data_IF_773944011865
#
_entry.id   IF_773944011865
#
_cell.length_a   1.000
_cell.length_b   1.000
_cell.length_c   1.000
_cell.angle_alpha   90.00
_cell.angle_beta   90.00
_cell.angle_gamma   90.00
#
_symmetry.space_group_name_H-M   'P 1'
#
loop_
_entity.id
_entity.type
_entity.pdbx_description
1 polymer ?
#
# COMPACT_ATOMS: atom_id res chain seq x y z
N UNK A 1 -70.56 37.97 58.50
CA UNK A 1 -70.47 39.58 58.20
C UNK A 1 -69.15 39.78 59.35
N UNK A 2 -68.27 40.01 58.69
CA UNK A 2 -67.31 41.07 59.32
C UNK A 2 -65.97 40.18 59.90
N UNK A 3 -64.69 40.88 59.78
CA UNK A 3 -63.29 40.81 60.18
C UNK A 3 -62.83 39.39 61.02
N UNK A 4 -61.81 39.23 60.74
CA UNK A 4 -60.87 40.09 61.62
C UNK A 4 -59.36 39.16 61.36
N UNK A 5 -58.01 39.87 60.38
CA UNK A 5 -57.16 40.26 61.12
C UNK A 5 -56.38 39.75 62.75
N UNK A 6 -55.54 39.08 62.79
CA UNK A 6 -54.78 39.29 63.68
C UNK A 6 -53.71 38.19 64.18
N UNK A 7 -52.13 38.01 64.26
CA UNK A 7 -51.05 37.98 64.89
C UNK A 7 -51.14 37.32 66.84
N UNK A 8 -50.61 36.76 66.43
CA UNK A 8 -49.44 36.79 67.51
C UNK A 8 -48.46 35.77 68.30
N UNK A 9 -47.08 35.58 68.22
CA UNK A 9 -46.22 35.38 68.93
C UNK A 9 -44.98 34.19 68.32
N UNK A 10 -44.10 34.73 67.54
CA UNK A 10 -42.66 34.93 68.51
C UNK A 10 -42.04 34.38 69.90
N UNK A 11 -41.12 33.67 68.97
CA UNK A 11 -39.99 33.73 69.93
C UNK A 11 -38.69 34.11 69.23
N UNK A 12 -38.48 34.85 69.36
CA UNK A 12 -36.73 35.10 69.30
C UNK A 12 -35.43 35.29 70.32
N UNK A 13 -34.44 34.00 69.52
CA UNK A 13 -33.05 34.55 69.83
C UNK A 13 -31.90 34.17 68.99
N UNK A 14 -31.38 34.80 67.97
CA UNK A 14 -30.34 36.07 68.15
C UNK A 14 -29.00 35.53 68.51
N UNK A 15 -28.03 36.36 67.14
CA UNK A 15 -26.63 36.79 67.01
C UNK A 15 -26.18 35.29 67.49
N UNK A 16 -24.49 35.17 66.67
CA UNK A 16 -23.62 36.13 66.45
C UNK A 16 -23.00 36.10 65.17
N UNK A 17 -22.74 37.79 64.37
CA UNK A 17 -22.34 37.58 62.95
C UNK A 17 -20.73 37.31 63.70
N UNK A 18 -20.05 36.59 62.73
CA UNK A 18 -18.76 36.63 61.81
C UNK A 18 -18.11 36.93 60.57
N UNK A 19 -17.89 37.93 59.80
CA UNK A 19 -17.43 38.53 58.90
C UNK A 19 -15.93 37.81 58.76
N UNK A 20 -15.52 37.02 58.02
CA UNK A 20 -14.13 36.86 57.51
C UNK A 20 -14.06 36.87 55.91
N UNK A 21 -13.46 37.45 54.75
CA UNK A 21 -13.41 37.78 53.58
C UNK A 21 -12.24 36.91 53.34
N UNK A 22 -12.20 36.41 52.54
CA UNK A 22 -11.04 35.24 51.52
C UNK A 22 -11.45 34.60 50.35
N UNK A 23 -10.38 35.65 49.18
CA UNK A 23 -9.89 35.18 47.90
C UNK A 23 -10.57 34.07 47.17
N UNK A 24 -11.26 34.60 46.21
CA UNK A 24 -10.97 33.98 44.97
C UNK A 24 -9.63 33.30 43.92
N UNK A 25 -9.22 32.31 44.30
CA UNK A 25 -8.12 31.64 43.42
C UNK A 25 -8.28 30.59 42.64
N UNK A 26 -8.96 31.48 41.26
CA UNK A 26 -9.33 30.84 39.81
C UNK A 26 -8.38 29.31 39.63
N UNK A 27 -8.38 28.10 40.53
CA UNK A 27 -8.07 27.18 39.97
C UNK A 27 -8.56 26.68 37.99
N UNK A 28 -8.22 26.96 36.92
CA UNK A 28 -8.10 26.12 36.16
C UNK A 28 -7.72 24.99 36.11
N UNK A 29 -8.58 24.04 36.78
CA UNK A 29 -8.25 22.54 36.76
C UNK A 29 -8.23 22.34 34.53
N UNK A 30 -6.60 21.96 34.70
CA UNK A 30 -6.55 21.85 32.92
C UNK A 30 -6.76 20.09 33.04
N UNK A 31 -8.18 19.85 32.54
CA UNK A 31 -8.18 18.50 31.82
C UNK A 31 -7.43 18.78 31.08
N UNK A 32 -6.12 17.67 31.35
CA UNK A 32 -5.49 16.97 30.44
C UNK A 32 -6.51 16.10 30.22
N UNK A 33 -7.11 16.41 29.14
CA UNK A 33 -7.84 15.45 28.15
C UNK A 33 -6.80 14.37 27.93
N UNK A 34 -6.42 13.19 28.76
CA UNK A 34 -5.55 12.42 27.72
C UNK A 34 -6.28 11.51 26.70
N UNK A 35 -5.85 12.14 25.77
CA UNK A 35 -6.58 11.33 24.21
C UNK A 35 -6.60 9.87 24.81
N UNK A 36 -7.06 9.09 24.83
CA UNK A 36 -6.95 7.97 25.10
C UNK A 36 -6.78 7.69 23.79
N UNK A 37 -5.65 6.98 23.96
CA UNK A 37 -5.00 6.34 22.28
C UNK A 37 -5.80 5.27 21.97
N UNK A 38 -6.89 5.88 21.34
CA UNK A 38 -7.54 4.61 20.42
C UNK A 38 -6.75 3.63 19.56
N UNK A 39 -6.89 2.66 19.71
CA UNK A 39 -5.90 1.04 19.51
C UNK A 39 -5.71 1.26 18.04
N UNK A 40 -5.02 0.84 16.88
CA UNK A 40 -4.90 1.11 15.76
C UNK A 40 -5.68 -0.24 15.00
N UNK A 41 -5.98 -0.17 14.57
CA UNK A 41 -7.37 -1.13 13.88
C UNK A 41 -6.79 -2.46 13.83
N UNK A 42 -7.38 -3.60 13.92
CA UNK A 42 -7.08 -4.52 13.35
C UNK A 42 -7.82 -4.92 12.05
N UNK A 43 -6.98 -5.29 10.97
CA UNK A 43 -7.41 -5.18 9.36
C UNK A 43 -7.68 -6.86 9.18
N UNK A 44 -8.89 -7.56 8.33
CA UNK A 44 -8.28 -8.27 7.32
C UNK A 44 -8.17 -8.32 6.14
N UNK A 45 -8.08 -9.04 5.19
CA UNK A 45 -8.24 -8.42 3.88
C UNK A 45 -7.98 -9.95 3.08
N UNK A 46 -9.31 -10.22 2.49
CA UNK A 46 -9.03 -11.42 1.30
C UNK A 46 -9.59 -10.71 -0.15
N UNK A 47 -8.59 -11.35 -0.94
CA UNK A 47 -9.12 -11.14 -2.48
C UNK A 47 -9.47 -12.31 -2.89
N UNK A 48 -10.73 -12.19 -3.74
CA UNK A 48 -11.49 -13.16 -4.07
C UNK A 48 -11.35 -13.16 -6.02
N UNK A 49 -10.62 -14.92 -5.76
CA UNK A 49 -10.41 -14.90 -7.34
C UNK A 49 -11.40 -16.29 -7.85
N UNK A 50 -11.54 -15.89 -9.32
CA UNK A 50 -13.02 -16.56 -9.89
C UNK A 50 -12.50 -18.22 -9.56
N UNK A 51 -14.04 -19.10 -9.69
CA UNK A 51 -14.11 -20.27 -9.05
C UNK A 51 -14.48 -20.95 -10.78
N UNK A 52 -13.91 -22.35 -11.21
CA UNK A 52 -14.57 -23.09 -12.15
C UNK A 52 -14.36 -22.01 -13.31
N UNK A 53 -15.45 -21.67 -13.79
CA UNK A 53 -15.57 -21.29 -15.41
C UNK A 53 -16.12 -19.92 -15.17
N UNK A 54 -16.18 -19.60 -13.82
CA UNK A 54 -16.83 -18.07 -13.58
C UNK A 54 -16.07 -16.69 -13.88
N UNK A 55 -16.18 -15.92 -14.29
CA UNK A 55 -15.15 -14.88 -14.66
C UNK A 55 -15.55 -13.31 -13.28
N UNK A 56 -14.79 -12.53 -13.44
CA UNK A 56 -14.32 -11.52 -12.27
C UNK A 56 -13.61 -11.69 -11.14
N UNK A 57 -14.03 -10.86 -10.62
CA UNK A 57 -12.97 -10.63 -9.07
C UNK A 57 -14.02 -10.09 -7.85
N UNK A 58 -13.31 -9.82 -6.78
CA UNK A 58 -13.58 -9.13 -5.41
C UNK A 58 -12.53 -8.84 -4.83
N UNK A 59 -13.13 -8.50 -3.66
CA UNK A 59 -12.40 -8.02 -2.43
C UNK A 59 -13.11 -7.85 -0.81
N UNK A 60 -12.64 -8.38 -0.27
CA UNK A 60 -13.52 -8.06 1.25
C UNK A 60 -12.53 -7.47 2.18
N UNK A 61 -13.00 -6.35 3.12
CA UNK A 61 -11.81 -5.89 4.17
C UNK A 61 -12.91 -6.05 5.22
N UNK A 62 -12.19 -6.49 6.28
CA UNK A 62 -12.88 -6.34 8.00
C UNK A 62 -11.93 -5.93 8.40
N UNK A 63 -12.57 -4.77 9.39
CA UNK A 63 -11.52 -3.94 10.27
C UNK A 63 -12.77 -3.98 11.75
N UNK A 64 -11.86 -4.02 12.77
CA UNK A 64 -11.97 -3.93 13.76
C UNK A 64 -11.53 -2.85 14.76
N UNK A 65 -11.96 -1.75 15.30
CA UNK A 65 -11.65 -0.63 15.85
C UNK A 65 -12.16 -0.79 17.06
N UNK A 66 -11.03 -0.87 18.54
CA UNK A 66 -11.37 -0.70 19.76
C UNK A 66 -11.19 0.57 20.32
N UNK A 67 -11.90 1.64 20.37
CA UNK A 67 -12.17 2.83 21.09
C UNK A 67 -11.75 3.07 22.19
N UNK A 68 -11.11 2.11 23.15
CA UNK A 68 -10.92 1.86 24.47
C UNK A 68 -12.41 2.17 25.31
N UNK A 69 -13.05 2.09 24.87
CA UNK A 69 -14.04 1.75 25.82
C UNK A 69 -15.03 0.39 25.90
N UNK A 70 -14.44 -0.83 25.54
CA UNK A 70 -14.62 -1.58 25.08
C UNK A 70 -16.30 -1.92 24.23
N UNK A 71 -15.82 -0.84 23.18
CA UNK A 71 -16.91 -0.51 21.84
C UNK A 71 -15.91 -1.35 20.95
N UNK A 72 -16.24 -1.59 20.51
CA UNK A 72 -16.42 -2.53 18.85
C UNK A 72 -16.57 -2.45 17.99
N UNK A 73 -15.77 -1.42 17.07
CA UNK A 73 -16.27 -0.33 16.08
C UNK A 73 -15.98 -1.75 14.77
N UNK A 74 -16.80 -2.42 14.30
CA UNK A 74 -16.54 -3.52 12.95
C UNK A 74 -17.46 -2.82 12.02
N UNK A 75 -16.76 -2.60 10.67
CA UNK A 75 -16.76 -2.43 9.22
C UNK A 75 -16.30 -3.97 8.59
N UNK A 76 -17.37 -4.32 7.18
CA UNK A 76 -16.97 -5.09 6.33
C UNK A 76 -17.45 -4.12 5.41
N UNK A 77 -16.74 -4.46 4.43
CA UNK A 77 -16.52 -3.75 2.81
C UNK A 77 -16.56 -5.03 2.04
N UNK A 78 -17.63 -5.09 0.73
CA UNK A 78 -17.03 -5.75 -0.05
C UNK A 78 -17.27 -5.39 -1.23
N UNK A 79 -16.50 -5.65 -2.40
CA UNK A 79 -16.27 -4.98 -3.68
C UNK A 79 -16.07 -6.12 -4.66
N UNK A 80 -17.19 -6.64 -6.21
CA UNK A 80 -17.21 -7.40 -6.82
C UNK A 80 -17.17 -6.93 -8.07
N UNK A 81 -16.41 -7.37 -9.08
CA UNK A 81 -16.20 -6.55 -10.44
C UNK A 81 -16.38 -7.81 -11.33
N UNK A 82 -16.64 -7.41 -12.92
CA UNK A 82 -16.61 -8.38 -13.69
C UNK A 82 -17.28 -9.11 -13.68
N UNK A 83 -18.26 -9.74 -12.61
CA UNK A 83 -19.27 -10.48 -12.55
C UNK A 83 -20.86 -10.20 -13.73
N UNK A 84 -21.58 -11.56 -14.03
CA UNK A 84 -22.79 -11.16 -14.54
C UNK A 84 -23.52 -9.70 -14.16
N UNK A 85 -24.14 -9.02 -15.07
CA UNK A 85 -24.43 -7.72 -14.82
C UNK A 85 -25.90 -7.65 -14.22
N UNK A 86 -26.31 -6.95 -13.53
CA UNK A 86 -27.99 -6.85 -12.80
C UNK A 86 -28.09 -8.27 -12.46
N UNK A 87 -26.85 -8.97 -11.73
CA UNK A 87 -27.46 -10.64 -11.07
C UNK A 87 -27.01 -10.40 -9.43
N UNK A 88 -28.09 -11.15 -9.10
CA UNK A 88 -27.46 -11.02 -7.17
C UNK A 88 -26.29 -12.39 -6.84
N UNK A 89 -25.85 -11.98 -5.92
CA UNK A 89 -24.99 -12.55 -5.45
C UNK A 89 -25.39 -12.69 -3.89
N UNK A 90 -24.74 -13.85 -3.56
CA UNK A 90 -24.52 -13.62 -2.10
C UNK A 90 -23.32 -13.97 -1.32
N UNK A 91 -22.76 -13.30 -0.08
CA UNK A 91 -21.36 -13.19 0.58
C UNK A 91 -21.33 -14.33 1.83
N UNK A 92 -20.50 -14.99 2.12
CA UNK A 92 -20.11 -15.51 3.30
C UNK A 92 -18.85 -15.05 3.66
N UNK A 93 -19.12 -15.31 4.93
CA UNK A 93 -17.44 -14.99 5.19
C UNK A 93 -17.26 -16.07 6.73
N UNK A 94 -16.23 -17.40 6.50
CA UNK A 94 -16.72 -18.45 7.11
C UNK A 94 -17.84 -18.90 7.82
N UNK A 95 -18.34 -19.26 6.67
CA UNK A 95 -19.46 -19.63 6.61
C UNK A 95 -20.74 -18.40 7.46
N UNK A 96 -20.60 -17.45 7.61
CA UNK A 96 -21.58 -16.48 8.05
C UNK A 96 -22.01 -15.89 6.87
N UNK A 97 -23.52 -15.91 6.32
CA UNK A 97 -24.15 -15.18 5.37
C UNK A 97 -23.93 -13.36 6.14
N UNK A 98 -23.43 -12.57 4.77
CA UNK A 98 -23.51 -11.08 4.79
C UNK A 98 -24.65 -11.00 4.51
N UNK A 99 -25.32 -11.44 3.33
CA UNK A 99 -26.67 -11.14 2.95
C UNK A 99 -26.26 -10.99 1.31
N UNK A 100 -27.02 -10.45 0.76
CA UNK A 100 -27.43 -10.40 -0.88
C UNK A 100 -26.54 -9.25 -1.34
N UNK A 101 -25.93 -9.13 -3.03
CA UNK A 101 -25.41 -7.96 -3.49
C UNK A 101 -26.17 -8.02 -4.66
N UNK A 102 -26.44 -7.19 -4.99
CA UNK A 102 -26.95 -7.16 -6.46
C UNK A 102 -25.19 -6.18 -7.20
N UNK A 103 -24.72 -6.73 -8.44
CA UNK A 103 -24.40 -6.45 -9.58
C UNK A 103 -25.08 -5.28 -10.33
N UNK A 104 -24.09 -4.25 -10.86
CA UNK A 104 -24.82 -2.98 -11.33
C UNK A 104 -24.66 -3.70 -13.44
N UNK A 105 -25.55 -2.41 -14.03
CA UNK A 105 -25.12 -2.64 -15.72
C UNK A 105 -23.66 -3.38 -16.21
N UNK A 106 -22.58 -2.73 -15.61
CA UNK A 106 -21.29 -3.05 -15.97
C UNK A 106 -20.67 -4.84 -15.15
N UNK A 107 -21.27 -5.33 -14.11
CA UNK A 107 -21.47 -6.21 -13.43
C UNK A 107 -20.29 -6.15 -12.00
N UNK A 108 -20.54 -4.84 -11.32
CA UNK A 108 -19.70 -4.34 -10.43
C UNK A 108 -20.84 -4.04 -8.84
N UNK A 109 -20.62 -4.61 -7.90
CA UNK A 109 -20.94 -4.54 -6.58
C UNK A 109 -20.50 -4.29 -5.62
N UNK A 110 -21.51 -3.19 -4.24
CA UNK A 110 -20.48 -2.55 -3.24
C UNK A 110 -21.83 -2.79 -2.19
N UNK A 111 -21.07 -3.43 -1.11
CA UNK A 111 -21.88 -3.59 -0.18
C UNK A 111 -20.53 -3.14 1.17
N UNK A 112 -21.56 -2.37 2.21
CA UNK A 112 -20.87 -2.20 3.68
C UNK A 112 -21.96 -2.56 4.89
N UNK A 113 -21.26 -3.26 5.49
CA UNK A 113 -21.81 -3.41 7.04
C UNK A 113 -20.81 -3.21 7.74
N UNK A 114 -21.69 -2.26 9.05
CA UNK A 114 -21.23 -1.85 10.09
C UNK A 114 -21.71 -1.73 11.49
N UNK A 115 -21.07 -2.20 12.03
CA UNK A 115 -21.58 -1.76 13.92
C UNK A 115 -20.64 -1.77 14.68
N UNK A 116 -21.31 -0.64 16.04
CA UNK A 116 -23.00 -0.18 16.21
C UNK A 116 -22.54 0.97 14.49
N UNK A 117 -23.53 1.10 14.03
CA UNK A 117 -23.90 1.97 13.17
C UNK A 117 -25.64 2.14 12.97
N UNK A 118 -25.77 3.24 12.68
CA UNK A 118 -27.30 3.84 11.89
C UNK A 118 -27.34 4.05 10.46
N UNK A 119 -26.24 4.14 9.93
CA UNK A 119 -26.16 4.71 8.52
C UNK A 119 -26.14 3.50 7.63
N UNK A 120 -25.21 2.06 8.04
CA UNK A 120 -25.42 0.83 7.27
C UNK A 120 -26.07 -0.21 7.77
N UNK A 121 -26.31 -1.53 7.19
CA UNK A 121 -27.18 -2.63 7.99
C UNK A 121 -25.55 -2.99 8.89
N UNK A 122 -26.30 -3.63 10.33
CA UNK A 122 -25.40 -4.29 11.07
C UNK A 122 -24.40 -5.39 10.44
N UNK A 123 -23.11 -5.89 10.93
CA UNK A 123 -22.02 -6.29 10.65
C UNK A 123 -23.09 -7.47 11.28
N UNK A 124 -23.33 -9.32 11.02
CA UNK A 124 -23.62 -10.15 11.71
C UNK A 124 -22.94 -10.50 12.99
N UNK A 125 -23.68 -10.85 13.94
CA UNK A 125 -23.55 -11.15 15.61
C UNK A 125 -22.35 -12.38 15.74
N UNK A 126 -22.34 -13.08 14.84
CA UNK A 126 -21.55 -14.24 14.84
C UNK A 126 -20.44 -14.05 13.69
N UNK A 127 -20.07 -13.21 13.19
CA UNK A 127 -19.28 -13.29 12.49
C UNK A 127 -17.92 -13.34 13.28
N UNK A 128 -16.99 -13.90 13.13
CA UNK A 128 -15.41 -14.24 13.79
C UNK A 128 -14.77 -12.76 13.84
N UNK A 129 -13.96 -12.75 15.29
CA UNK A 129 -13.24 -11.71 15.54
C UNK A 129 -12.30 -11.80 14.27
N UNK A 130 -11.77 -10.78 13.65
CA UNK A 130 -10.99 -10.56 12.67
C UNK A 130 -9.91 -10.87 12.50
N UNK A 131 -9.19 -11.16 13.57
CA UNK A 131 -7.94 -12.12 13.68
C UNK A 131 -8.05 -13.53 13.57
N UNK A 132 -9.40 -14.36 13.64
CA UNK A 132 -9.83 -15.55 13.11
C UNK A 132 -10.34 -15.78 12.25
N UNK A 133 -10.56 -14.29 11.14
CA UNK A 133 -11.12 -14.84 9.62
C UNK A 133 -10.32 -15.67 8.78
N UNK A 134 -11.03 -16.73 8.14
CA UNK A 134 -10.17 -17.83 7.21
C UNK A 134 -10.76 -17.05 5.46
N UNK A 135 -11.98 -17.37 5.59
CA UNK A 135 -12.48 -17.79 4.08
C UNK A 135 -13.66 -16.85 3.96
N UNK A 136 -13.74 -16.60 2.37
CA UNK A 136 -15.05 -15.78 2.23
C UNK A 136 -15.20 -16.40 0.76
N UNK A 137 -16.53 -16.37 0.55
CA UNK A 137 -16.99 -17.13 -0.77
C UNK A 137 -18.16 -16.37 -1.28
N UNK A 138 -18.72 -15.96 -2.40
CA UNK A 138 -19.40 -15.00 -3.14
C UNK A 138 -20.14 -16.41 -3.89
N UNK A 139 -21.56 -16.84 -4.07
CA UNK A 139 -22.50 -17.42 -4.67
C UNK A 139 -23.19 -17.08 -5.54
N UNK A 140 -23.65 -17.91 -6.93
CA UNK A 140 -24.54 -17.25 -7.58
C UNK A 140 -26.53 -17.37 -6.71
N UNK A 141 -27.35 -17.12 -7.83
CA UNK A 141 -28.33 -17.24 -7.51
C UNK A 141 -28.82 -19.18 -7.84
N UNK A 142 -27.77 -19.86 -8.55
CA UNK A 142 -27.91 -21.28 -8.32
C UNK A 142 -27.07 -22.00 -6.82
N UNK A 143 -26.64 -21.29 -6.04
CA UNK A 143 -25.97 -21.90 -5.01
C UNK A 143 -24.97 -22.08 -5.70
N UNK A 144 -24.11 -21.87 -6.54
CA UNK A 144 -22.79 -22.30 -7.36
C UNK A 144 -21.67 -21.19 -6.47
N UNK A 145 -20.63 -21.83 -6.37
CA UNK A 145 -19.43 -20.61 -6.20
C UNK A 145 -19.06 -20.26 -7.00
N UNK A 146 -18.91 -18.69 -7.75
CA UNK A 146 -18.35 -17.50 -8.06
C UNK A 146 -16.83 -17.51 -7.78
N UNK A 147 -17.17 -16.51 -6.67
CA UNK A 147 -15.59 -15.96 -6.20
C UNK A 147 -15.27 -16.49 -4.89
N UNK A 148 -13.99 -17.10 -4.83
CA UNK A 148 -12.93 -17.49 -3.24
C UNK A 148 -12.23 -16.67 -2.52
N UNK A 149 -11.99 -16.92 -1.74
CA UNK A 149 -10.79 -16.09 -1.18
C UNK A 149 -10.34 -16.56 0.17
N UNK A 150 -9.15 -16.29 0.71
CA UNK A 150 -9.01 -16.31 1.72
C UNK A 150 -8.08 -14.87 2.44
N UNK A 151 -8.08 -15.07 3.65
CA UNK A 151 -7.83 -13.56 4.33
C UNK A 151 -6.76 -13.66 5.00
N UNK A 152 -6.05 -12.67 5.25
CA UNK A 152 -4.70 -12.11 5.45
C UNK A 152 -5.02 -11.08 6.38
N UNK A 153 -4.87 -11.27 7.84
CA UNK A 153 -4.82 -10.27 8.94
C UNK A 153 -3.15 -10.09 8.72
N UNK A 154 -3.62 -8.45 8.48
CA UNK A 154 -2.94 -7.28 8.67
C UNK A 154 -2.82 -6.76 10.20
N UNK A 155 -1.28 -7.02 10.96
CA UNK A 155 -1.41 -7.48 12.66
C UNK A 155 -1.84 -5.96 13.39
N UNK A 156 -2.44 -5.61 14.38
CA UNK A 156 -2.58 -4.71 14.70
C UNK A 156 -1.78 -4.11 16.29
N UNK A 157 -0.21 -4.82 15.39
CA UNK A 157 0.92 -4.36 16.54
C UNK A 157 1.48 -2.81 16.23
N UNK A 158 1.19 -1.67 17.05
CA UNK A 158 1.25 -0.86 17.77
C UNK A 158 2.39 0.26 16.85
N UNK A 159 2.60 -0.11 15.71
CA UNK A 159 3.51 1.14 14.79
C UNK A 159 2.71 1.49 13.50
N UNK A 160 2.78 2.47 12.85
CA UNK A 160 1.99 2.50 11.49
C UNK A 160 2.11 1.25 10.53
N UNK A 161 0.82 0.58 10.25
CA UNK A 161 0.75 -0.54 9.62
C UNK A 161 0.91 -0.03 7.91
N UNK A 162 2.44 -0.79 7.54
CA UNK A 162 2.76 -0.29 6.35
C UNK A 162 2.29 -1.38 5.15
N UNK A 163 1.53 -0.84 4.80
CA UNK A 163 1.00 -1.94 3.51
C UNK A 163 1.91 -1.33 2.10
N UNK A 164 2.86 -2.47 1.65
CA UNK A 164 3.25 -2.52 0.34
C UNK A 164 2.81 -3.63 -0.77
N UNK A 165 2.65 -3.53 -1.78
CA UNK A 165 2.65 -4.54 -2.35
C UNK A 165 3.09 -4.18 -3.89
N UNK A 166 3.94 -5.33 -4.30
CA UNK A 166 4.19 -5.48 -5.81
C UNK A 166 3.90 -6.31 -6.78
N UNK A 167 3.60 -6.07 -7.63
CA UNK A 167 3.16 -6.89 -9.31
C UNK A 167 4.47 -6.61 -9.78
N UNK A 168 4.85 -7.93 -10.56
CA UNK A 168 5.21 -7.87 -12.39
C UNK A 168 3.77 -7.12 -13.06
N UNK A 169 4.50 -6.62 -14.39
CA UNK A 169 3.45 -6.61 -15.29
C UNK A 169 4.07 -6.94 -16.69
N UNK A 170 2.99 -7.97 -17.27
CA UNK A 170 3.55 -9.04 -18.28
C UNK A 170 3.24 -8.78 -19.52
N UNK A 171 3.90 -8.78 -20.28
CA UNK A 171 3.46 -8.55 -21.97
C UNK A 171 2.74 -9.46 -22.61
N UNK A 172 1.84 -8.51 -23.04
CA UNK A 172 0.68 -8.92 -23.32
C UNK A 172 0.94 -9.42 -24.77
N UNK A 173 1.57 -8.28 -26.01
CA UNK A 173 1.71 -9.09 -26.93
C UNK A 173 3.25 -9.40 -27.28
N UNK A 174 3.91 -9.84 -26.79
CA UNK A 174 5.33 -10.64 -26.14
C UNK A 174 6.49 -9.50 -27.07
N UNK A 175 6.53 -8.67 -27.27
CA UNK A 175 7.47 -7.68 -27.83
C UNK A 175 9.05 -7.39 -26.72
N UNK A 176 8.78 -7.92 -26.32
CA UNK A 176 10.08 -7.95 -24.88
C UNK A 176 9.53 -6.23 -24.03
N UNK A 177 8.29 -5.93 -23.85
CA UNK A 177 8.21 -4.77 -22.92
C UNK A 177 8.22 -5.78 -21.52
N UNK A 178 8.94 -4.81 -20.69
CA UNK A 178 8.27 -5.15 -18.73
C UNK A 178 8.14 -4.18 -18.26
N UNK A 179 7.07 -4.09 -17.48
CA UNK A 179 6.54 -3.44 -15.93
C UNK A 179 6.63 -3.99 -14.54
N UNK A 180 6.44 -3.04 -14.02
CA UNK A 180 6.05 -3.30 -12.46
C UNK A 180 4.83 -2.30 -12.08
N UNK A 181 4.28 -2.68 -11.46
CA UNK A 181 3.62 -1.55 -10.23
C UNK A 181 3.27 -1.92 -8.99
N UNK A 182 3.03 -1.16 -8.34
CA UNK A 182 3.29 -0.80 -6.86
C UNK A 182 2.28 -0.12 -6.06
N UNK A 183 1.94 -0.49 -5.37
CA UNK A 183 1.43 0.11 -4.18
C UNK A 183 1.25 0.54 -2.89
N UNK A 184 1.40 1.27 -2.22
CA UNK A 184 1.99 1.72 -0.91
C UNK A 184 1.08 2.51 0.01
N UNK A 185 0.90 2.47 1.39
CA UNK A 185 -0.03 3.19 2.67
C UNK A 185 0.57 2.93 3.30
N UNK A 186 0.72 4.06 4.35
CA UNK A 186 1.23 3.88 5.41
C UNK A 186 -0.17 4.46 6.02
N UNK A 187 -0.89 4.07 7.33
CA UNK A 187 -2.07 4.43 7.60
C UNK A 187 -2.96 4.52 6.35
N UNK A 188 -3.99 5.70 6.88
CA UNK A 188 -4.86 6.47 6.05
C UNK A 188 -4.78 7.49 5.00
N UNK A 189 -3.33 8.08 6.28
CA UNK A 189 -3.13 9.71 4.80
C UNK A 189 -1.85 9.54 4.15
N UNK A 190 -1.19 8.72 3.81
CA UNK A 190 -0.28 8.50 2.88
C UNK A 190 -0.32 7.23 2.38
N UNK A 191 -0.79 7.06 0.98
CA UNK A 191 -0.70 6.26 -0.09
C UNK A 191 -0.60 6.73 -0.80
N UNK A 192 0.39 5.50 -1.72
CA UNK A 192 0.82 5.87 -3.50
C UNK A 192 0.80 4.81 -3.98
N UNK A 193 0.47 5.04 -5.46
CA UNK A 193 0.11 4.20 -6.96
C UNK A 193 1.88 4.37 -7.54
N UNK A 194 2.34 3.53 -7.66
CA UNK A 194 3.32 3.91 -8.89
C UNK A 194 3.66 3.03 -10.01
N UNK A 195 3.62 2.81 -11.03
CA UNK A 195 3.67 2.00 -12.17
C UNK A 195 4.59 2.80 -13.29
N UNK A 196 5.95 1.58 -13.89
CA UNK A 196 6.80 2.12 -14.71
C UNK A 196 7.39 1.08 -15.49
N UNK A 197 7.46 1.00 -16.89
CA UNK A 197 7.62 -0.11 -17.70
C UNK A 197 8.56 0.63 -18.79
N UNK A 198 9.42 -0.35 -19.32
CA UNK A 198 10.93 -0.30 -20.21
C UNK A 198 10.73 -1.42 -21.54
N UNK A 199 10.96 -1.15 -22.55
CA UNK A 199 10.96 -2.07 -23.57
C UNK A 199 9.81 -1.04 -24.24
N UNK A 200 9.02 -0.24 -24.13
CA UNK A 200 8.29 0.67 -24.80
C UNK A 200 8.46 1.21 -26.41
N UNK A 201 7.72 1.41 -27.06
CA UNK A 201 7.95 2.02 -28.05
C UNK A 201 8.29 3.59 -28.22
N UNK A 202 9.47 4.82 -28.66
CA UNK A 202 10.09 5.72 -27.91
C UNK A 202 8.82 6.97 -28.49
N UNK A 203 9.01 7.79 -27.41
CA UNK A 203 8.02 8.58 -28.28
C UNK A 203 6.96 8.60 -27.98
N UNK A 204 5.87 7.32 -27.44
CA UNK A 204 4.67 6.80 -27.91
C UNK A 204 4.20 7.15 -26.81
N UNK A 205 2.62 7.90 -26.21
CA UNK A 205 1.98 7.56 -25.31
C UNK A 205 1.34 6.52 -25.14
N UNK A 206 1.17 6.11 -24.03
CA UNK A 206 0.51 5.13 -23.07
C UNK A 206 -0.97 5.48 -21.92
N UNK A 207 -1.76 4.77 -22.01
CA UNK A 207 -2.76 5.33 -20.92
C UNK A 207 -2.32 4.17 -19.73
N UNK A 208 -2.77 4.42 -18.79
CA UNK A 208 -2.27 3.64 -16.75
C UNK A 208 -3.95 3.42 -16.67
N UNK A 209 -4.12 2.55 -17.02
CA UNK A 209 -5.66 1.98 -16.34
C UNK A 209 -5.65 1.13 -15.12
N UNK A 210 -6.16 1.55 -13.98
CA UNK A 210 -6.37 0.77 -12.98
C UNK A 210 -7.49 0.23 -12.22
N UNK A 211 -7.73 -1.40 -12.35
CA UNK A 211 -9.42 -1.32 -12.52
C UNK A 211 -10.66 -1.14 -13.33
N UNK A 212 -10.22 -0.08 -14.28
CA UNK A 212 -10.91 0.34 -15.52
C UNK A 212 -10.93 1.64 -15.66
N UNK A 213 -10.27 2.37 -14.29
CA UNK A 213 -9.95 3.53 -14.39
C UNK A 213 -8.75 4.16 -14.74
N UNK A 214 -9.05 5.71 -15.52
CA UNK A 214 -7.78 6.05 -16.40
C UNK A 214 -7.02 6.68 -15.33
N UNK A 215 -5.92 6.08 -14.70
CA UNK A 215 -4.85 7.13 -13.44
C UNK A 215 -4.24 7.86 -14.23
N UNK A 216 -3.93 8.14 -15.25
CA UNK A 216 -2.97 8.88 -15.96
C UNK A 216 -2.22 8.38 -17.07
N UNK A 217 -1.84 9.58 -18.13
CA UNK A 217 -0.95 9.08 -19.54
C UNK A 217 0.55 9.78 -19.24
N UNK A 218 1.12 8.41 -19.67
CA UNK A 218 2.63 8.98 -19.86
C UNK A 218 3.20 8.85 -21.23
N UNK A 219 4.37 9.32 -21.50
CA UNK A 219 5.16 9.14 -23.25
C UNK A 219 6.27 8.16 -22.50
N UNK A 220 6.70 7.65 -23.42
CA UNK A 220 7.91 6.81 -23.49
C UNK A 220 8.79 7.71 -23.91
N UNK A 221 10.14 7.75 -22.99
CA UNK A 221 11.22 8.44 -23.07
C UNK A 221 11.88 8.29 -24.54
N UNK A 222 13.28 8.80 -25.04
CA UNK A 222 13.87 7.98 -26.08
C UNK A 222 14.54 6.54 -25.94
N UNK A 223 15.04 6.32 -24.32
CA UNK A 223 15.06 4.68 -24.32
C UNK A 223 13.90 3.51 -25.02
N UNK A 224 12.96 4.54 -24.59
CA UNK A 224 11.51 3.44 -24.48
C UNK A 224 10.49 3.34 -22.97
N UNK A 225 11.52 3.36 -21.80
CA UNK A 225 11.34 4.00 -20.52
C UNK A 225 9.73 4.86 -20.18
N UNK A 226 9.11 5.08 -19.00
CA UNK A 226 7.75 5.57 -18.86
C UNK A 226 7.28 5.09 -17.49
N UNK A 227 7.32 6.36 -16.61
CA UNK A 227 6.41 5.91 -15.12
C UNK A 227 5.62 6.71 -15.07
N UNK A 228 4.53 6.67 -14.22
CA UNK A 228 3.61 7.20 -13.20
C UNK A 228 3.22 7.26 -11.78
N UNK A 229 3.38 7.93 -11.17
CA UNK A 229 3.68 8.22 -9.46
C UNK A 229 2.39 9.10 -9.23
N UNK A 230 1.49 8.67 -8.38
CA UNK A 230 0.42 9.00 -7.89
C UNK A 230 0.93 8.97 -6.14
N UNK A 231 0.58 10.06 -6.00
CA UNK A 231 0.27 10.37 -3.80
C UNK A 231 -0.60 10.96 -3.28
N UNK A 232 -1.32 10.37 -2.11
CA UNK A 232 -2.26 11.40 -1.48
C UNK A 232 -1.51 12.64 -1.13
N UNK A 233 -0.32 12.62 -0.86
CA UNK A 233 0.27 14.54 -0.43
C UNK A 233 1.19 14.56 -1.33
N UNK A 234 1.26 14.42 -2.75
CA UNK A 234 1.99 14.84 -3.67
C UNK A 234 0.61 16.04 -4.63
N UNK A 235 0.78 17.37 -4.60
CA UNK A 235 0.08 18.35 -5.29
C UNK A 235 0.73 18.56 -6.80
N UNK A 236 1.30 18.17 -7.14
CA UNK A 236 1.72 17.63 -8.93
C UNK A 236 1.34 16.38 -9.05
N UNK A 237 1.13 15.67 -8.56
CA UNK A 237 0.98 14.19 -8.95
C UNK A 237 -0.60 13.83 -8.12
N UNK A 238 -1.71 14.03 -7.61
CA UNK A 238 -2.38 13.79 -6.33
C UNK A 238 -3.17 12.17 -6.85
N UNK A 239 -2.63 11.58 -5.74
CA UNK A 239 -3.62 10.37 -5.88
C UNK A 239 -5.04 10.41 -6.05
N UNK A 240 -5.89 9.64 -7.03
CA UNK A 240 -7.54 10.37 -7.40
C UNK A 240 -8.22 9.18 -6.39
N UNK A 241 -9.27 9.81 -5.83
CA UNK A 241 -10.08 8.99 -4.92
C UNK A 241 -10.82 7.97 -5.55
N UNK A 242 -11.11 8.12 -6.81
CA UNK A 242 -11.04 6.50 -7.08
C UNK A 242 -10.06 4.90 -6.96
N UNK A 243 -8.76 5.70 -7.07
CA UNK A 243 -7.58 4.82 -6.36
C UNK A 243 -7.72 4.40 -5.23
N UNK A 244 -8.41 4.95 -4.11
CA UNK A 244 -8.24 5.22 -2.52
C UNK A 244 -9.64 4.47 -2.03
N UNK A 245 -9.36 3.31 -1.17
CA UNK A 245 -7.89 2.96 -0.92
C UNK A 245 -6.81 2.12 -1.59
N UNK A 246 -5.51 2.56 -2.17
CA UNK A 246 -5.10 1.62 -3.01
C UNK A 246 -4.69 0.46 -2.78
N UNK A 247 -4.61 0.22 -1.60
CA UNK A 247 -4.29 -1.48 -0.75
C UNK A 247 -6.10 -1.91 -1.92
N UNK A 248 -7.05 -1.80 -2.18
CA UNK A 248 -7.80 -2.06 -2.80
C UNK A 248 -7.52 -2.78 -4.55
N UNK A 249 -6.46 -1.30 -5.02
CA UNK A 249 -6.55 -1.75 -6.09
C UNK A 249 -6.28 -3.13 -7.06
N UNK A 250 -6.53 -3.68 -8.16
CA UNK A 250 -6.14 -4.83 -8.60
C UNK A 250 -5.84 -5.22 -9.41
N UNK A 251 -5.64 -4.56 -10.61
CA UNK A 251 -5.36 -4.62 -12.05
C UNK A 251 -4.68 -3.17 -12.28
N UNK A 252 -3.39 -3.82 -13.21
CA UNK A 252 -2.62 -2.58 -13.69
C UNK A 252 -2.71 -2.57 -15.21
N UNK A 253 -3.38 -1.57 -16.40
CA UNK A 253 -2.71 -1.88 -17.79
C UNK A 253 -2.58 -0.88 -18.55
N UNK A 254 -1.66 -1.22 -19.21
CA UNK A 254 -0.72 0.09 -19.94
C UNK A 254 -1.21 -0.74 -21.41
N UNK A 255 -1.93 0.44 -21.58
CA UNK A 255 -2.87 0.70 -23.12
C UNK A 255 -1.88 1.90 -24.51
N UNK A 256 -2.01 1.49 -25.21
CA UNK A 256 -1.21 2.04 -26.15
C UNK A 256 -2.36 3.18 -26.92
N UNK A 257 -1.90 4.06 -27.81
CA UNK A 257 -3.07 5.24 -28.42
C UNK A 257 -3.97 4.14 -29.37
N UNK A 258 -4.20 3.17 -29.61
CA UNK A 258 -5.63 2.25 -30.03
C UNK A 258 -6.38 2.00 -29.07
N UNK A 259 -5.68 1.64 -27.87
CA UNK A 259 -6.59 1.36 -27.03
C UNK A 259 -6.12 -0.11 -26.11
N UNK A 260 -5.12 -0.62 -27.06
CA UNK A 260 -4.59 -2.02 -26.81
C UNK A 260 -3.90 -2.04 -25.75
N UNK A 261 -4.29 -3.31 -24.60
CA UNK A 261 -3.22 -3.78 -23.67
C UNK A 261 -1.96 -4.35 -24.52
N UNK A 262 -0.67 -3.36 -23.50
CA UNK A 262 0.13 -3.80 -24.03
C UNK A 262 0.98 -4.73 -22.51
N UNK A 263 1.08 -4.46 -21.41
CA UNK A 263 1.29 -4.83 -20.38
C UNK A 263 0.09 -4.82 -19.50
N UNK A 264 0.14 -5.93 -18.55
CA UNK A 264 -1.08 -6.25 -17.62
C UNK A 264 -0.47 -7.27 -16.61
N UNK A 265 -0.97 -6.19 -15.36
CA UNK A 265 -0.82 -7.61 -13.42
C UNK A 265 -1.76 -7.45 -13.20
N UNK A 266 -1.86 -8.11 -12.17
CA UNK A 266 -3.05 -7.89 -10.92
C UNK A 266 -2.50 -8.28 -9.73
N UNK A 267 -2.59 -7.44 -8.91
CA UNK A 267 -2.45 -7.39 -7.20
C UNK A 267 -3.19 -8.24 -6.42
N UNK A 268 -2.15 -9.22 -5.87
CA UNK A 268 -3.09 -10.50 -5.19
C UNK A 268 -3.41 -9.76 -3.60
N UNK A 269 -3.40 -8.57 -3.46
CA UNK A 269 -4.18 -7.71 -2.17
C UNK A 269 -3.40 -8.57 -1.08
N UNK A 270 -2.26 -9.06 -1.03
CA UNK A 270 -1.90 -9.66 -0.08
C UNK A 270 -0.47 -8.51 0.51
N UNK A 271 0.18 -7.86 1.51
CA UNK A 271 1.02 -7.06 1.32
C UNK A 271 2.24 -8.19 1.03
N UNK A 272 3.43 -7.46 0.79
CA UNK A 272 4.79 -7.95 0.69
C UNK A 272 4.95 -8.10 2.80
N UNK A 273 4.67 -9.19 2.69
CA UNK A 273 4.98 -9.07 4.48
C UNK A 273 6.44 -9.44 4.70
N UNK A 274 7.62 -8.19 4.64
CA UNK A 274 8.75 -7.76 4.87
C UNK A 274 9.78 -9.27 4.68
N UNK A 275 9.24 -10.43 4.08
CA UNK A 275 10.36 -11.33 4.31
C UNK A 275 11.24 -11.59 2.92
N UNK A 276 10.10 -10.98 1.49
CA UNK A 276 11.02 -11.79 0.53
C UNK A 276 11.31 -10.63 -0.39
N UNK A 277 10.41 -9.41 -0.45
CA UNK A 277 11.04 -7.91 -0.97
C UNK A 277 11.85 -7.46 -0.62
N UNK A 278 12.89 -7.19 -1.06
CA UNK A 278 13.63 -6.09 -1.02
C UNK A 278 14.60 -5.14 -1.88
N UNK A 279 14.85 -4.16 -1.48
CA UNK A 279 15.50 -2.70 -2.19
C UNK A 279 16.74 -3.11 -1.34
N UNK A 280 18.17 -3.01 -2.39
CA UNK A 280 19.34 -2.99 -1.87
C UNK A 280 20.16 -2.32 -2.33
N UNK A 281 21.23 -1.18 -2.70
CA UNK A 281 22.00 -0.51 -3.16
C UNK A 281 23.07 -1.02 -3.11
N UNK A 282 24.37 -1.16 -4.01
CA UNK A 282 25.71 -1.30 -3.94
C UNK A 282 26.29 -1.31 -5.33
N UNK A 283 27.91 -1.76 -5.52
CA UNK A 283 28.35 -1.66 -7.04
C UNK A 283 28.55 -2.60 -6.96
N UNK A 284 28.18 -3.33 -8.17
CA UNK A 284 28.35 -4.60 -9.48
C UNK A 284 29.40 -5.04 -8.72
N UNK A 285 30.17 -6.39 -8.42
CA UNK A 285 31.51 -6.88 -7.94
C UNK A 285 31.78 -7.87 -9.17
N UNK A 286 30.68 -8.88 -9.41
CA UNK A 286 31.24 -9.64 -10.09
C UNK A 286 29.88 -9.89 -11.35
N UNK A 287 30.00 -10.05 -12.36
CA UNK A 287 29.10 -10.59 -13.62
C UNK A 287 29.06 -12.02 -13.84
N UNK A 288 27.71 -12.15 -14.27
CA UNK A 288 27.69 -13.40 -14.87
C UNK A 288 26.73 -13.36 -16.33
N UNK A 289 26.41 -14.64 -16.47
CA UNK A 289 25.13 -14.86 -17.77
C UNK A 289 24.09 -14.04 -17.00
N UNK A 290 23.20 -14.37 -16.45
CA UNK A 290 22.26 -14.14 -16.14
C UNK A 290 21.76 -13.50 -14.64
N UNK A 291 23.21 -12.77 -14.61
CA UNK A 291 22.65 -11.90 -13.51
C UNK A 291 24.40 -11.12 -13.11
N UNK A 292 24.78 -10.93 -11.86
CA UNK A 292 25.84 -10.25 -11.11
C UNK A 292 25.48 -10.36 -9.70
N UNK A 293 26.42 -10.16 -8.95
CA UNK A 293 27.10 -9.99 -7.58
C UNK A 293 27.34 -8.67 -7.15
N UNK A 294 26.38 -7.90 -6.32
CA UNK A 294 27.13 -6.41 -5.84
C UNK A 294 26.94 -6.60 -4.39
N UNK A 295 27.83 -5.46 -3.81
CA UNK A 295 28.15 -5.44 -2.23
C UNK A 295 27.46 -4.67 -1.63
N UNK A 296 26.36 -5.21 -1.02
CA UNK A 296 25.61 -4.17 -0.08
C UNK A 296 26.28 -4.08 1.12
N UNK A 297 25.67 -3.19 1.97
CA UNK A 297 26.12 -2.92 3.40
C UNK A 297 26.32 -4.25 4.31
N UNK A 298 25.36 -4.87 4.00
CA UNK A 298 25.13 -6.01 4.95
C UNK A 298 26.35 -7.14 3.94
N UNK A 299 26.80 -7.23 3.00
CA UNK A 299 27.81 -8.34 2.55
C UNK A 299 27.14 -8.30 1.28
N UNK A 300 27.96 -9.11 0.29
CA UNK A 300 27.39 -9.31 -0.86
C UNK A 300 26.05 -10.00 -1.52
N UNK A 301 25.69 -9.57 -1.94
CA UNK A 301 23.93 -10.30 -2.50
C UNK A 301 24.08 -10.93 -4.08
N UNK A 302 23.84 -12.29 -4.65
CA UNK A 302 23.94 -12.66 -6.14
C UNK A 302 22.33 -11.74 -6.32
N UNK A 303 22.30 -11.45 -7.76
CA UNK A 303 20.86 -11.13 -8.49
C UNK A 303 21.22 -11.92 -9.84
N UNK A 304 19.51 -12.41 -9.75
CA UNK A 304 19.05 -13.08 -10.76
C UNK A 304 18.24 -12.30 -11.44
N UNK A 305 18.53 -12.50 -12.77
CA UNK A 305 17.37 -11.82 -13.84
C UNK A 305 17.06 -12.71 -14.58
N UNK A 306 15.83 -12.33 -14.69
CA UNK A 306 14.87 -12.83 -16.09
C UNK A 306 14.25 -12.17 -16.61
N UNK A 307 13.36 -12.48 -17.79
CA UNK A 307 12.08 -12.30 -18.79
C UNK A 307 11.30 -10.88 -18.08
N UNK A 308 11.26 -11.02 -16.97
CA UNK A 308 10.21 -10.12 -16.19
C UNK A 308 11.47 -8.92 -15.81
N UNK A 309 12.19 -9.01 -15.63
CA UNK A 309 13.07 -7.66 -15.05
C UNK A 309 12.96 -6.62 -15.46
N UNK A 310 12.52 -5.34 -15.07
CA UNK A 310 12.84 -4.17 -15.82
C UNK A 310 14.35 -3.79 -15.51
N UNK A 311 14.55 -2.87 -16.35
CA UNK A 311 15.69 -2.46 -16.00
C UNK A 311 15.39 -0.76 -16.66
N UNK A 312 16.44 -0.11 -15.67
CA UNK A 312 16.09 1.70 -15.29
C UNK A 312 17.39 2.42 -15.83
N UNK A 313 17.28 3.27 -16.68
CA UNK A 313 18.37 3.94 -16.95
C UNK A 313 19.17 3.33 -18.34
N UNK A 314 19.22 1.86 -18.63
CA UNK A 314 19.70 1.07 -19.58
C UNK A 314 18.53 0.02 -20.03
N UNK A 315 19.50 -0.67 -21.33
CA UNK A 315 18.53 -1.40 -21.72
C UNK A 315 18.65 -2.76 -21.58
N UNK A 316 19.42 -3.67 -21.18
CA UNK A 316 20.21 -4.90 -20.91
C UNK A 316 21.08 -5.07 -20.03
N UNK A 317 21.16 -6.45 -19.10
CA UNK A 317 22.74 -7.13 -18.72
C UNK A 317 24.11 -6.45 -19.41
N UNK A 318 23.87 -6.79 -20.93
CA UNK A 318 24.90 -5.74 -21.11
C UNK A 318 25.85 -4.32 -21.28
N UNK A 319 24.61 -3.74 -20.77
CA UNK A 319 25.09 -2.03 -20.61
C UNK A 319 25.72 -2.05 -18.97
N UNK A 320 25.72 -2.78 -18.27
CA UNK A 320 26.58 -3.04 -16.97
C UNK A 320 27.76 -3.43 -16.66
N UNK A 321 28.79 -2.60 -16.34
CA UNK A 321 30.10 -3.31 -15.71
C UNK A 321 30.47 -2.99 -14.13
N UNK A 322 31.11 -4.20 -14.05
CA UNK A 322 31.86 -3.93 -12.45
C UNK A 322 32.25 -2.68 -11.87
N UNK A 323 31.58 -2.43 -10.53
CA UNK A 323 31.80 -0.91 -10.34
C UNK A 323 30.78 -0.05 -10.55
N UNK A 324 29.81 -0.76 -11.34
CA UNK A 324 28.51 0.15 -11.40
C UNK A 324 27.64 0.16 -9.99
N UNK A 325 26.76 1.62 -9.83
CA UNK A 325 26.12 1.78 -9.12
C UNK A 325 24.27 1.26 -9.27
N UNK A 326 24.20 0.30 -8.95
CA UNK A 326 22.59 -0.20 -9.04
C UNK A 326 21.84 -0.30 -7.90
N UNK A 327 20.89 0.13 -7.72
CA UNK A 327 19.72 -0.12 -7.15
C UNK A 327 18.87 -1.40 -7.85
N UNK A 328 18.52 -2.73 -6.73
CA UNK A 328 18.10 -3.91 -7.30
C UNK A 328 16.98 -3.99 -6.40
N UNK A 329 15.83 -4.56 -6.83
CA UNK A 329 14.43 -4.76 -6.28
C UNK A 329 14.14 -6.09 -6.94
N UNK A 330 13.83 -6.40 -5.53
CA UNK A 330 13.69 -8.17 -6.27
C UNK A 330 12.74 -8.94 -5.21
N UNK A 331 12.96 -10.47 -5.16
CA UNK A 331 12.72 -11.05 -3.94
C UNK A 331 13.76 -12.06 -3.68
N UNK A 332 14.14 -11.78 -2.62
CA UNK A 332 14.98 -12.54 -1.86
C UNK A 332 14.81 -14.10 -1.33
N UNK A 333 15.69 -14.61 -1.90
CA UNK A 333 16.00 -16.74 -1.64
C UNK A 333 17.15 -16.82 -0.96
N UNK A 334 17.43 -16.71 0.61
CA UNK A 334 18.93 -16.87 1.01
C UNK A 334 19.42 -15.40 1.15
N UNK A 335 20.49 -15.85 -0.04
CA UNK A 335 21.71 -15.07 -0.36
C UNK A 335 21.22 -14.42 -1.62
N UNK A 336 20.11 -14.94 -2.61
CA UNK A 336 20.17 -14.58 -4.22
C UNK A 336 19.06 -13.63 -4.02
N UNK A 337 18.92 -12.66 -4.82
CA UNK A 337 17.66 -11.54 -4.92
C UNK A 337 16.96 -11.89 -6.35
N UNK A 338 16.11 -12.73 -6.73
CA UNK A 338 15.84 -12.58 -8.44
C UNK A 338 15.32 -10.96 -8.69
N UNK A 339 15.64 -10.48 -9.44
CA UNK A 339 15.18 -9.21 -9.37
C UNK A 339 13.95 -8.97 -10.04
N UNK A 340 13.51 -8.11 -10.09
CA UNK A 340 12.06 -7.40 -10.45
C UNK A 340 12.34 -6.04 -11.07
N UNK A 341 12.86 -4.92 -10.73
CA UNK A 341 13.72 -3.66 -11.12
C UNK A 341 15.08 -3.97 -10.76
N UNK A 342 16.00 -3.18 -11.49
CA UNK A 342 17.59 -3.07 -11.51
C UNK A 342 17.87 -1.49 -12.24
N UNK A 343 17.90 -1.01 -11.63
CA UNK A 343 18.07 0.75 -11.81
C UNK A 343 19.69 0.93 -11.67
N UNK A 344 20.11 1.61 -12.56
CA UNK A 344 21.52 2.25 -12.84
C UNK A 344 21.32 3.59 -12.28
N UNK A 345 22.04 3.50 -11.17
CA UNK A 345 21.99 4.81 -10.47
C UNK A 345 23.51 6.01 -10.81
N UNK A 346 24.36 5.01 -11.12
CA UNK A 346 25.54 5.88 -11.21
C UNK A 346 26.47 4.96 -12.49
N UNK A 347 26.66 5.18 -13.63
CA UNK A 347 27.59 4.41 -14.09
C UNK A 347 29.33 4.74 -13.75
N UNK A 348 29.74 3.30 -13.99
CA UNK A 348 31.26 3.68 -13.51
C UNK A 348 32.23 4.43 -14.75
N UNK A 349 32.83 5.35 -13.79
CA UNK A 349 33.20 6.63 -14.27
C UNK A 349 32.88 7.77 -14.48
N UNK A 350 32.00 7.95 -13.78
CA UNK A 350 31.13 8.92 -13.33
C UNK A 350 31.45 9.74 -12.02
N UNK A 351 32.77 10.48 -11.78
CA UNK A 351 33.10 11.36 -10.65
C UNK A 351 33.14 10.25 -9.65
N UNK A 352 34.72 9.75 -8.81
CA UNK A 352 35.42 9.53 -8.26
C UNK A 352 35.58 10.96 -6.77
N UNK A 353 34.89 11.15 -5.84
CA UNK A 353 35.08 12.25 -4.59
C UNK A 353 35.88 11.15 -3.54
N UNK A 354 36.81 11.61 -3.32
CA UNK A 354 37.48 11.25 -2.34
C UNK A 354 38.76 11.94 -1.53
N UNK A 355 39.42 11.79 -0.40
CA UNK A 355 40.73 12.11 -0.01
C UNK A 355 42.46 11.49 -0.65
N UNK A 356 42.64 12.31 -1.56
CA UNK A 356 44.33 12.13 -2.16
C UNK A 356 44.93 11.78 -0.96
N UNK A 357 45.28 10.26 -0.26
CA UNK A 357 45.82 9.76 0.48
C UNK A 357 47.42 9.69 0.32
N UNK A 358 47.93 9.13 -1.14
CA UNK A 358 48.88 9.16 -1.77
C UNK A 358 49.17 9.64 -3.30
N UNK A 359 50.24 9.83 -3.58
CA UNK A 359 50.67 10.02 -4.95
C UNK A 359 51.76 9.22 -5.71
N UNK A 360 51.60 8.42 -7.00
CA UNK A 360 52.56 7.96 -7.38
C UNK A 360 52.94 8.01 -8.34
N UNK A 361 54.06 7.61 -9.13
CA UNK A 361 54.34 8.18 -10.44
C UNK A 361 53.38 8.17 -11.94
N UNK A 362 52.73 7.11 -11.28
CA UNK A 362 51.52 6.94 -12.55
C UNK A 362 49.69 7.13 -12.11
N UNK A 363 50.19 8.01 -10.93
CA UNK A 363 48.39 7.24 -10.25
C UNK A 363 48.29 8.77 -8.50
N UNK A 364 47.58 8.66 -8.50
CA UNK A 364 47.41 8.91 -7.25
C UNK A 364 46.36 7.34 -6.19
N UNK A 365 46.54 7.56 -4.90
CA UNK A 365 45.27 7.05 -4.15
C UNK A 365 44.67 7.62 -3.65
N UNK A 366 43.24 7.38 -3.79
CA UNK A 366 41.74 8.28 -2.95
C UNK A 366 41.31 7.11 -1.78
N UNK A 367 41.72 7.87 -0.92
CA UNK A 367 40.14 7.44 0.50
C UNK A 367 39.21 7.78 -0.40
N UNK A 368 38.26 6.60 -0.19
CA UNK A 368 36.46 7.40 -0.38
C UNK A 368 35.84 6.36 0.70
N UNK A 369 34.29 6.55 0.64
CA UNK A 369 33.64 6.08 1.58
C UNK A 369 33.41 4.54 1.22
N UNK A 370 34.41 4.13 0.08
CA UNK A 370 34.35 2.79 -0.35
C UNK A 370 35.49 2.31 0.06
N UNK A 371 36.37 2.75 0.69
CA UNK A 371 37.87 1.95 0.88
C UNK A 371 38.43 3.16 -0.05
N UNK A 372 39.95 2.24 -0.32
CA UNK A 372 41.24 3.27 -1.03
C UNK A 372 40.97 2.80 -2.79
N UNK A 373 41.14 3.47 -3.38
CA UNK A 373 40.82 3.49 -4.98
C UNK A 373 41.91 4.00 -5.46
N UNK A 374 43.08 2.99 -6.07
CA UNK A 374 43.97 3.66 -7.14
C UNK A 374 43.65 3.99 -8.26
N UNK A 375 43.97 5.32 -8.72
CA UNK A 375 43.77 6.27 -9.52
C UNK A 375 44.98 6.08 -10.72
N UNK A 376 45.11 5.27 -11.89
CA UNK A 376 45.78 5.23 -12.72
C UNK A 376 45.74 6.00 -13.90
N UNK A 377 47.26 6.72 -13.41
CA UNK A 377 46.79 7.88 -15.16
C UNK A 377 47.22 7.35 -16.21
N UNK A 378 47.05 7.39 -17.41
CA UNK A 378 47.53 6.51 -18.62
C UNK A 378 47.74 7.55 -19.66
N UNK A 379 49.08 7.70 -20.08
CA UNK A 379 49.15 8.90 -21.02
C UNK A 379 48.69 8.58 -22.64
#
# INVERSE_FOLDING_TARGET
MKHRALNIATLITLMVVGLAVNAAAGGRVRQVRHAERATSPTIAIAALSPVGGATGWGRVSVADVNDGQDYLFRSVTVRLFGLQPSSPYEVAIDDVDLGQIYTDGRGWAFLVLQSPSNRFPPVPDDLPPVASLQSVAVTDASGAFVLEGTFVAMGGGGGSQRYVERIVLEDVNGNGSAGIAKVEAYGETRQSFETRAAGLEPGQQYSIVVDGFQAGLVTADAVGQARLHLATNDDENPLPPELQPVQDIRQVEWRDANGDIVLSGTFTGTPDNGGKHRSATGPITEMAANGFTFMTRSGPLQVVIDENTVFENFSSLADLAIGDMVKVEGSLDGSTLTASSIELMRRHGEQFGGIITAIASDGFTLQSAMGDLQVVVTA
#
